data_IF_927320974130
#
_entry.id   IF_927320974130
#
_cell.length_a   1.000
_cell.length_b   1.000
_cell.length_c   1.000
_cell.angle_alpha   90.00
_cell.angle_beta   90.00
_cell.angle_gamma   90.00
#
_symmetry.space_group_name_H-M   'P 1'
#
loop_
_entity.id
_entity.type
_entity.pdbx_description
1 polymer ?
#
# COMPACT_ATOMS: atom_id res chain seq x y z
N UNK A 1 -10.81 1.35 0.99
CA UNK A 1 -11.08 1.57 -0.27
C UNK A 1 -12.64 1.35 -1.28
N UNK A 2 -12.52 2.64 -1.41
CA UNK A 2 -14.25 2.37 -2.60
C UNK A 2 -14.01 2.04 -4.18
N UNK A 3 -14.89 1.41 -4.30
CA UNK A 3 -15.11 0.83 -5.48
C UNK A 3 -16.71 2.06 -6.21
N UNK A 4 -16.36 2.73 -7.61
CA UNK A 4 -17.29 3.13 -8.16
C UNK A 4 -18.03 2.62 -9.12
N UNK A 5 -19.36 2.35 -9.80
CA UNK A 5 -19.90 1.54 -10.84
C UNK A 5 -19.59 2.67 -11.47
N UNK A 6 -19.52 2.25 -12.89
CA UNK A 6 -19.54 3.45 -13.98
C UNK A 6 -20.03 2.94 -15.16
N UNK A 7 -20.90 1.45 -14.89
CA UNK A 7 -21.61 0.99 -15.97
C UNK A 7 -22.43 0.23 -15.61
N UNK A 8 -23.91 -0.37 -16.20
CA UNK A 8 -24.57 -1.07 -15.90
C UNK A 8 -25.68 -0.94 -15.39
N UNK A 9 -26.15 -1.76 -14.17
CA UNK A 9 -27.81 -1.51 -13.28
C UNK A 9 -27.02 -0.84 -12.00
N UNK A 10 -25.57 -0.93 -11.68
CA UNK A 10 -25.18 -0.52 -10.63
C UNK A 10 -24.80 1.15 -11.28
N UNK A 11 -24.67 1.89 -12.11
CA UNK A 11 -23.68 2.53 -12.66
C UNK A 11 -24.25 3.96 -11.44
N UNK A 12 -23.10 4.55 -11.27
CA UNK A 12 -23.45 5.80 -10.33
C UNK A 12 -23.52 5.30 -8.69
N UNK A 13 -23.05 4.22 -8.73
CA UNK A 13 -23.37 3.87 -6.92
C UNK A 13 -21.76 3.38 -6.78
N UNK A 14 -21.76 3.83 -5.44
CA UNK A 14 -20.29 3.37 -4.66
C UNK A 14 -20.68 2.22 -3.58
N UNK A 15 -19.53 1.51 -3.45
CA UNK A 15 -19.44 0.57 -2.36
C UNK A 15 -18.00 0.13 -2.35
N UNK A 16 -17.92 -0.71 -0.50
CA UNK A 16 -16.88 -1.12 -0.52
C UNK A 16 -16.42 -1.96 -1.18
N UNK A 17 -14.70 -1.86 -1.52
CA UNK A 17 -14.31 -2.44 -2.23
C UNK A 17 -13.19 -3.10 -1.64
N UNK A 18 -12.29 -2.94 -0.57
CA UNK A 18 -11.34 -3.77 0.27
C UNK A 18 -11.68 -2.77 1.18
N UNK A 19 -11.70 -3.63 2.78
CA UNK A 19 -11.47 -3.09 3.86
C UNK A 19 -10.58 -3.74 4.54
N UNK A 20 -10.39 -3.16 5.96
CA UNK A 20 -9.21 -3.64 6.75
C UNK A 20 -7.85 -3.94 6.17
N UNK A 21 -7.09 -3.20 4.85
CA UNK A 21 -5.69 -2.75 4.69
C UNK A 21 -4.77 -2.95 5.92
N UNK A 22 -3.91 -3.57 5.97
CA UNK A 22 -2.81 -3.32 6.67
C UNK A 22 -2.26 -1.64 7.00
N UNK A 23 -2.33 -0.95 6.02
CA UNK A 23 -2.08 0.19 5.35
C UNK A 23 -3.28 1.28 4.96
N UNK A 24 -2.51 2.36 5.05
CA UNK A 24 -3.93 3.76 4.23
C UNK A 24 -3.43 3.30 2.88
N UNK A 25 -4.54 3.26 1.79
CA UNK A 25 -4.05 2.99 0.31
C UNK A 25 -3.69 4.15 -0.27
N UNK A 26 -2.72 3.72 -1.41
CA UNK A 26 -2.08 5.12 -2.55
C UNK A 26 -2.65 4.46 -3.57
N UNK A 27 -1.66 4.04 -4.75
CA UNK A 27 -2.01 3.66 -6.54
C UNK A 27 -2.20 2.22 -5.61
N UNK A 28 -3.36 1.84 -6.52
CA UNK A 28 -3.80 0.57 -7.67
C UNK A 28 -3.45 0.58 -9.31
N UNK A 29 -3.08 -0.90 -9.18
CA UNK A 29 -2.64 -1.09 -10.73
C UNK A 29 -3.25 -2.74 -10.85
N UNK A 30 -3.82 -2.34 -12.12
CA UNK A 30 -4.44 -4.01 -12.31
C UNK A 30 -3.49 -5.11 -13.01
N UNK A 31 -3.29 -6.37 -12.03
CA UNK A 31 -2.40 -7.61 -12.37
C UNK A 31 -2.97 -7.84 -13.59
N UNK A 32 -2.04 -8.89 -14.68
CA UNK A 32 -2.64 -9.59 -15.56
C UNK A 32 -3.33 -10.52 -15.18
N UNK A 33 -3.80 -11.28 -14.21
CA UNK A 33 -4.49 -12.46 -13.34
C UNK A 33 -5.96 -11.27 -13.27
N UNK A 34 -6.40 -10.85 -13.26
CA UNK A 34 -7.14 -9.67 -12.67
C UNK A 34 -7.77 -8.82 -11.58
N UNK A 35 -6.90 -9.43 -10.58
CA UNK A 35 -6.15 -9.17 -9.19
C UNK A 35 -5.53 -7.32 -9.51
N UNK A 36 -5.58 -6.85 -8.31
CA UNK A 36 -5.02 -5.72 -8.19
C UNK A 36 -4.02 -5.52 -7.34
N UNK A 37 -3.05 -4.87 -7.67
CA UNK A 37 -2.03 -4.75 -6.34
C UNK A 37 -2.41 -2.93 -5.98
N UNK A 38 -1.96 -2.95 -4.72
CA UNK A 38 -2.06 -1.74 -3.87
C UNK A 38 -0.75 -1.32 -3.16
N UNK A 39 -1.15 -0.09 -3.28
CA UNK A 39 0.38 0.59 -2.76
C UNK A 39 0.02 0.75 -1.09
N UNK A 40 0.59 0.40 -0.36
CA UNK A 40 0.33 0.66 1.14
C UNK A 40 0.97 1.62 1.79
N UNK A 41 0.58 2.91 2.64
CA UNK A 41 1.35 3.86 3.33
C UNK A 41 0.77 3.19 4.60
N UNK A 42 1.60 3.30 5.26
CA UNK A 42 2.14 2.69 6.68
C UNK A 42 1.29 3.65 7.44
N UNK A 43 0.51 3.33 8.39
CA UNK A 43 -0.28 4.14 9.41
C UNK A 43 0.45 4.09 10.42
N UNK A 44 0.26 5.07 11.42
CA UNK A 44 0.80 5.37 12.79
C UNK A 44 -0.19 5.97 13.95
N UNK A 45 -0.89 5.07 14.54
CA UNK A 45 -2.04 5.37 15.37
C UNK A 45 -1.96 6.39 15.96
N UNK A 46 -0.62 6.95 16.72
CA UNK A 46 -0.28 8.30 17.33
C UNK A 46 -0.34 9.22 16.06
N UNK A 47 -0.01 9.26 15.06
CA UNK A 47 -0.16 10.28 14.21
C UNK A 47 -1.92 10.67 13.77
N UNK A 48 -2.02 9.35 13.82
CA UNK A 48 -3.99 9.47 13.50
C UNK A 48 -4.36 9.84 14.40
N UNK A 49 -4.06 9.60 15.60
CA UNK A 49 -4.63 10.78 17.03
C UNK A 49 -4.57 12.03 16.79
N UNK A 50 -3.29 12.78 16.29
CA UNK A 50 -2.79 13.80 16.75
C UNK A 50 -3.52 14.76 15.47
N UNK A 51 -3.93 13.62 14.72
CA UNK A 51 -3.74 14.75 13.23
C UNK A 51 -5.74 14.44 13.23
N UNK A 52 -6.22 13.69 13.87
CA UNK A 52 -7.47 13.86 14.35
C UNK A 52 -7.98 15.63 14.35
N UNK A 53 -7.61 16.20 14.74
CA UNK A 53 -7.87 17.46 15.19
C UNK A 53 -7.13 18.65 13.89
N UNK A 54 -8.82 19.27 13.28
CA UNK A 54 -7.99 20.19 12.66
C UNK A 54 -7.05 21.08 12.90
N UNK A 55 -7.09 21.96 14.33
CA UNK A 55 -5.91 22.88 14.46
C UNK A 55 -4.77 22.11 14.68
N UNK A 56 -4.66 21.08 14.93
CA UNK A 56 -3.44 20.50 14.96
C UNK A 56 -2.56 19.98 13.83
N UNK A 57 -3.86 19.83 13.02
CA UNK A 57 -3.62 19.62 11.47
C UNK A 57 -3.18 20.48 10.68
N UNK A 58 -3.87 21.93 10.37
CA UNK A 58 -3.18 22.91 10.52
C UNK A 58 -2.09 23.71 10.99
N UNK A 59 -1.06 23.20 12.53
CA UNK A 59 -0.11 23.51 13.05
C UNK A 59 0.90 22.76 12.02
N UNK A 60 0.49 21.46 12.25
CA UNK A 60 1.54 20.44 11.65
C UNK A 60 2.00 21.06 10.08
N UNK A 61 0.94 21.24 8.96
CA UNK A 61 1.24 21.76 8.15
C UNK A 61 1.54 23.11 7.79
N UNK A 62 1.64 23.90 8.97
CA UNK A 62 2.60 25.53 8.53
C UNK A 62 3.92 25.48 8.86
N UNK A 63 4.28 24.39 9.65
CA UNK A 63 6.00 24.20 9.88
C UNK A 63 6.48 23.21 9.39
N UNK A 64 7.00 23.44 8.44
CA UNK A 64 7.80 22.50 7.64
C UNK A 64 8.72 21.30 8.54
N UNK A 65 9.26 21.85 10.06
CA UNK A 65 9.92 21.20 10.38
C UNK A 65 9.06 20.08 11.06
N UNK A 66 7.55 20.17 11.25
CA UNK A 66 7.20 19.11 12.05
C UNK A 66 6.46 18.33 10.82
N UNK A 67 6.44 18.63 9.80
CA UNK A 67 5.65 18.31 8.37
C UNK A 67 6.68 16.96 8.24
N UNK A 68 8.01 17.83 7.46
CA UNK A 68 9.41 16.47 8.00
C UNK A 68 9.69 15.49 8.69
N UNK A 69 9.15 15.84 10.49
CA UNK A 69 9.21 15.32 11.01
C UNK A 69 7.87 14.19 11.41
N UNK A 70 7.11 14.29 10.51
CA UNK A 70 5.68 13.52 10.30
C UNK A 70 5.91 12.89 8.87
N UNK A 71 6.36 13.14 7.86
CA UNK A 71 6.87 12.16 6.88
C UNK A 71 7.91 11.05 7.67
N UNK A 72 9.01 11.96 7.99
CA UNK A 72 10.28 10.69 8.68
C UNK A 72 10.09 9.49 9.35
N UNK A 73 8.63 9.72 10.15
CA UNK A 73 8.50 8.68 10.82
C UNK A 73 7.43 7.50 10.43
N UNK A 74 7.25 7.88 9.28
CA UNK A 74 6.62 6.64 8.18
C UNK A 74 7.86 5.28 7.72
N UNK A 75 8.88 4.50 7.87
CA UNK A 75 9.67 3.96 7.71
C UNK A 75 9.44 2.57 6.81
N UNK A 76 7.99 1.95 6.94
CA UNK A 76 8.05 0.91 5.98
C UNK A 76 7.37 1.19 4.78
N UNK A 77 7.42 -0.05 3.75
CA UNK A 77 6.33 -0.14 2.71
C UNK A 77 5.98 -1.40 2.77
N UNK A 78 4.86 -1.36 2.20
CA UNK A 78 3.89 -2.50 1.62
C UNK A 78 3.23 -2.35 0.81
N UNK A 79 2.53 -3.74 -0.02
CA UNK A 79 1.69 -3.52 -1.28
C UNK A 79 0.95 -5.05 -0.88
N UNK A 80 -0.25 -4.55 -0.96
CA UNK A 80 -1.62 -5.46 -1.34
C UNK A 80 -1.82 -6.38 -2.24
N UNK A 81 -1.81 -7.41 -2.50
CA UNK A 81 -2.27 -7.79 -3.80
C UNK A 81 -4.25 -8.32 -3.34
N UNK A 82 -5.16 -7.18 -4.20
CA UNK A 82 -6.53 -7.81 -3.77
C UNK A 82 -7.19 -8.48 -5.17
N UNK A 83 -8.45 -9.71 -4.78
CA UNK A 83 -8.51 -10.09 -5.82
C UNK A 83 -9.90 -9.01 -6.23
N UNK A 84 -10.63 -9.31 -7.56
CA UNK A 84 -11.28 -8.54 -8.30
C UNK A 84 -12.80 -8.54 -7.13
N UNK A 85 -13.05 -9.39 -6.79
CA UNK A 85 -13.73 -9.12 -4.96
C UNK A 85 -13.66 -8.44 -3.89
N UNK A 86 -12.57 -8.12 -4.23
CA UNK A 86 -11.95 -7.31 -2.67
C UNK A 86 -11.47 -8.04 -1.65
N UNK A 87 -11.17 -8.80 -1.86
CA UNK A 87 -10.49 -10.23 -0.98
C UNK A 87 -8.59 -9.53 -0.85
N UNK A 88 -8.20 -9.59 0.07
CA UNK A 88 -6.62 -9.88 0.25
C UNK A 88 -6.06 -10.85 0.64
N UNK A 89 -5.54 -11.45 -1.37
CA UNK A 89 -4.86 -12.26 -1.27
C UNK A 89 -3.67 -12.19 -0.73
N UNK A 90 -2.61 -11.63 -0.71
CA UNK A 90 -1.80 -11.37 0.07
C UNK A 90 -1.05 -10.23 0.33
N UNK A 91 -0.14 -9.49 1.50
CA UNK A 91 0.50 -8.63 1.80
C UNK A 91 2.28 -8.57 1.34
N UNK A 92 3.02 -7.82 1.12
CA UNK A 92 4.17 -7.96 0.43
C UNK A 92 4.80 -7.05 1.48
N UNK A 93 5.33 -7.45 2.85
CA UNK A 93 5.86 -6.25 3.73
C UNK A 93 7.13 -6.32 4.23
N UNK A 94 7.48 -4.75 4.13
CA UNK A 94 9.05 -4.14 4.37
C UNK A 94 8.69 -2.77 5.36
N UNK A 95 7.88 -3.20 6.40
CA UNK A 95 7.50 -2.13 7.64
C UNK A 95 8.38 -1.33 8.26
N UNK A 96 10.15 -2.91 8.17
CA UNK A 96 10.56 -2.17 8.68
C UNK A 96 11.95 -0.79 8.11
N UNK A 97 11.58 -1.04 7.03
CA UNK A 97 12.06 0.00 5.63
C UNK A 97 13.72 -0.76 5.67
N UNK A 98 13.91 -2.06 5.35
CA UNK A 98 15.28 -2.59 5.55
C UNK A 98 15.66 -2.74 3.76
N UNK A 99 15.19 -2.66 2.67
CA UNK A 99 15.05 -2.83 1.36
C UNK A 99 14.72 -1.27 1.73
N UNK A 100 13.20 -1.04 1.10
CA UNK A 100 12.87 -0.06 0.66
C UNK A 100 11.78 0.74 1.44
N UNK A 101 11.53 1.91 1.77
CA UNK A 101 10.50 2.76 2.41
C UNK A 101 10.27 3.36 1.06
N UNK A 102 8.28 3.63 2.06
CA UNK A 102 7.68 4.77 1.47
C UNK A 102 7.38 4.31 -0.07
N UNK A 103 6.73 3.08 -0.49
CA UNK A 103 6.40 2.89 -1.65
C UNK A 103 4.69 3.33 -1.64
N UNK A 104 4.84 4.47 -3.28
CA UNK A 104 3.35 4.86 -3.58
C UNK A 104 2.64 4.13 -4.84
N UNK A 105 3.49 3.21 -6.11
CA UNK A 105 3.28 2.77 -6.73
C UNK A 105 3.92 1.23 -6.96
N UNK A 106 3.26 0.43 -7.68
CA UNK A 106 3.61 -1.12 -7.83
C UNK A 106 2.69 -1.08 -8.91
N UNK A 107 3.61 -2.19 -9.81
CA UNK A 107 3.44 -2.25 -11.15
C UNK A 107 4.14 -4.42 -11.56
N UNK A 108 3.27 -4.64 -11.73
CA UNK A 108 3.49 -6.51 -12.16
C UNK A 108 3.96 -6.03 -13.40
N UNK A 109 5.12 -6.69 -13.76
CA UNK A 109 5.21 -7.08 -15.21
C UNK A 109 5.93 -8.41 -15.24
N UNK A 110 6.07 -9.32 -16.28
CA UNK A 110 6.58 -10.34 -16.55
C UNK A 110 6.98 -10.70 -15.49
N UNK A 111 6.08 -11.09 -14.84
CA UNK A 111 6.36 -12.04 -12.96
C UNK A 111 7.47 -11.49 -12.10
N UNK A 112 7.57 -10.42 -12.47
CA UNK A 112 7.85 -9.39 -11.49
C UNK A 112 7.21 -7.93 -10.88
N UNK A 113 7.96 -7.88 -9.44
CA UNK A 113 7.03 -6.31 -9.08
C UNK A 113 7.96 -5.27 -9.27
N UNK A 114 7.86 -4.18 -9.78
CA UNK A 114 8.43 -2.48 -9.66
C UNK A 114 7.74 -2.05 -8.70
N UNK A 115 8.68 -1.73 -7.71
CA UNK A 115 8.05 -0.51 -6.87
C UNK A 115 8.58 0.82 -7.08
N UNK A 116 7.86 2.26 -7.23
CA UNK A 116 7.97 3.38 -7.27
C UNK A 116 8.34 3.94 -5.69
N UNK A 117 9.02 5.10 -4.58
CA UNK A 117 8.80 5.49 -3.72
C UNK A 117 9.28 6.93 -4.40
N UNK A 118 8.86 7.96 -3.20
CA UNK A 118 9.08 9.29 -3.05
C UNK A 118 10.33 9.04 -2.30
N UNK A 119 10.88 8.15 -1.62
CA UNK A 119 11.87 8.48 -0.47
C UNK A 119 13.01 7.36 -0.64
N UNK A 120 13.25 7.44 -1.98
CA UNK A 120 14.34 6.41 -2.64
C UNK A 120 14.54 6.70 -3.92
N UNK A 121 16.27 6.79 -4.41
CA UNK A 121 16.26 7.16 -5.44
C UNK A 121 16.60 5.84 -6.73
N UNK A 122 16.33 4.67 -6.69
CA UNK A 122 16.21 3.61 -7.12
C UNK A 122 14.74 3.37 -7.22
N UNK A 123 14.74 2.28 -8.67
CA UNK A 123 13.34 1.52 -8.68
C UNK A 123 13.81 -0.08 -7.91
N UNK A 124 12.55 -0.09 -7.05
CA UNK A 124 12.38 -1.54 -6.21
C UNK A 124 11.75 -2.54 -7.37
N UNK A 125 12.21 -3.97 -7.29
CA UNK A 125 12.22 -5.24 -8.11
C UNK A 125 12.39 -6.14 -7.36
N UNK A 126 10.79 -7.13 -7.43
CA UNK A 126 10.95 -8.36 -6.75
C UNK A 126 10.41 -9.47 -7.73
N UNK A 127 10.99 -10.61 -7.57
CA UNK A 127 10.20 -11.47 -8.26
C UNK A 127 9.38 -12.15 -7.51
N UNK A 128 8.52 -12.53 -8.26
CA UNK A 128 6.96 -13.17 -7.94
C UNK A 128 7.41 -14.61 -7.31
N UNK A 129 8.64 -15.32 -8.36
CA UNK A 129 8.71 -16.60 -8.67
C UNK A 129 9.63 -16.91 -7.19
N UNK A 130 10.21 -16.26 -6.89
CA UNK A 130 11.11 -15.77 -5.31
C UNK A 130 10.18 -15.72 -4.22
N UNK A 131 8.87 -15.17 -4.38
CA UNK A 131 8.16 -14.70 -3.31
C UNK A 131 7.07 -16.24 -2.80
N UNK A 132 7.02 -16.80 -4.33
CA UNK A 132 6.37 -18.23 -4.30
C UNK A 132 7.02 -19.67 -3.58
N UNK A 133 8.19 -19.15 -3.77
CA UNK A 133 9.28 -20.25 -3.07
C UNK A 133 9.38 -19.90 -1.40
N UNK A 134 9.35 -18.49 -1.12
CA UNK A 134 9.53 -18.47 0.21
C UNK A 134 8.55 -18.60 1.31
N UNK A 135 7.03 -17.70 0.65
CA UNK A 135 6.26 -19.00 1.24
C UNK A 135 5.68 -20.02 1.23
N UNK A 136 6.27 -21.22 -0.13
CA UNK A 136 6.25 -22.41 -0.14
C UNK A 136 7.16 -23.49 1.14
N UNK A 137 8.46 -22.64 1.61
CA UNK A 137 9.38 -22.91 2.38
C UNK A 137 8.55 -22.68 3.85
N UNK A 138 7.97 -21.86 3.86
CA UNK A 138 7.58 -21.10 5.36
C UNK A 138 6.49 -22.11 5.95
N UNK A 139 5.80 -22.44 4.80
CA UNK A 139 4.47 -23.46 5.40
C UNK A 139 4.95 -24.88 5.77
N UNK A 140 6.08 -25.53 4.60
CA UNK A 140 6.73 -26.97 4.72
C UNK A 140 7.49 -27.39 6.14
N UNK A 141 7.99 -25.86 7.11
CA UNK A 141 8.81 -25.65 7.96
C UNK A 141 7.72 -25.55 9.51
N UNK A 142 6.23 -25.52 9.13
CA UNK A 142 5.13 -25.41 10.20
C UNK A 142 4.57 -26.09 10.50
#
# INVERSE_FOLDING_TARGET
CTRLWLKGDKAGQAETFVDDLPGSPDNIQLAPDGSFWVALIQRSPWLDLVMRWTFTKRVVASFPALLDAVHAAGKGAMVAQVSEDGEVLRVLDDSEGKVINFITSVTEFNGDLFFGSLATNFVGKLSLAKVAQAQGQAAASS
#
